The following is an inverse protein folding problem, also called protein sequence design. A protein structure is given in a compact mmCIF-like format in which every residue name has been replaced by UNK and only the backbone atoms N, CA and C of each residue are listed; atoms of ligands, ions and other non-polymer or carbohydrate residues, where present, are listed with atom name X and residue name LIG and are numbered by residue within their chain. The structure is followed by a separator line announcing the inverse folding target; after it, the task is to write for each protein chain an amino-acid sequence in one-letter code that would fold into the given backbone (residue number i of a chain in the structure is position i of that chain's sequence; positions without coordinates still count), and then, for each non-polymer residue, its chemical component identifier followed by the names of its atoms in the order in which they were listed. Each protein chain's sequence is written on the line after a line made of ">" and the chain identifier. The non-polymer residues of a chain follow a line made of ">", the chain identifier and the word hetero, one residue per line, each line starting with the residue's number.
data_IF_800574668163
#
_entry.id   IF_800574668163
#
_cell.length_a   1.000
_cell.length_b   1.000
_cell.length_c   1.000
_cell.angle_alpha   90.00
_cell.angle_beta   90.00
_cell.angle_gamma   90.00
#
_symmetry.space_group_name_H-M   'P 1'
#
loop_
_entity.id
_entity.type
_entity.pdbx_description
1 polymer ?
#
# COMPACT_ATOMS: atom_id res chain seq x y z
N UNK A 1 12.31 33.10 10.16
CA UNK A 1 12.98 32.98 8.53
C UNK A 1 12.20 33.02 7.51
N UNK A 2 12.01 33.60 7.02
CA UNK A 2 11.25 33.75 5.42
C UNK A 2 11.79 32.61 4.44
N UNK A 3 11.28 31.85 3.52
CA UNK A 3 12.22 31.24 2.56
C UNK A 3 12.36 32.69 1.32
N UNK A 4 12.97 32.14 0.72
CA UNK A 4 13.89 33.35 -0.39
C UNK A 4 12.30 33.18 -1.50
N UNK A 5 12.02 34.65 -1.86
CA UNK A 5 10.98 34.70 -2.60
C UNK A 5 11.18 34.34 -3.86
N UNK A 6 12.44 34.73 -4.30
CA UNK A 6 12.78 34.22 -5.97
C UNK A 6 12.58 32.99 -6.36
N UNK A 7 12.99 31.73 -5.27
CA UNK A 7 13.53 30.49 -5.29
C UNK A 7 12.23 29.81 -5.19
N UNK A 8 10.73 30.21 -4.43
CA UNK A 8 9.38 29.88 -4.33
C UNK A 8 9.14 30.23 -5.17
N UNK A 9 8.97 31.15 -6.21
CA UNK A 9 8.49 31.85 -7.73
C UNK A 9 8.82 31.09 -8.24
N UNK A 10 10.59 30.27 -8.16
CA UNK A 10 10.56 29.60 -9.44
C UNK A 10 10.19 27.96 -9.32
N UNK A 11 10.41 27.64 -8.01
CA UNK A 11 9.55 26.49 -7.65
C UNK A 11 7.78 26.06 -8.19
N UNK A 12 7.46 27.44 -8.34
CA UNK A 12 5.93 27.73 -8.82
C UNK A 12 5.94 27.20 -10.17
N UNK A 13 6.78 28.59 -10.85
CA UNK A 13 6.69 28.33 -12.46
C UNK A 13 7.23 27.26 -13.03
N UNK A 14 8.21 26.35 -12.18
CA UNK A 14 8.70 25.33 -12.81
C UNK A 14 7.50 23.53 -12.67
N UNK A 15 7.17 24.00 -11.30
CA UNK A 15 5.96 22.70 -10.94
C UNK A 15 4.64 23.02 -11.84
N UNK A 16 4.21 24.13 -12.22
CA UNK A 16 3.15 24.57 -13.12
C UNK A 16 3.55 24.00 -14.91
N UNK A 17 5.41 24.35 -15.04
CA UNK A 17 5.45 23.87 -16.50
C UNK A 17 5.66 22.26 -16.37
N UNK A 18 6.22 21.81 -15.23
CA UNK A 18 5.76 20.19 -15.25
C UNK A 18 4.57 19.90 -15.15
N UNK A 19 3.26 20.23 -14.62
CA UNK A 19 1.78 19.92 -15.23
C UNK A 19 1.40 20.19 -16.39
N UNK A 20 2.05 20.45 -17.07
CA UNK A 20 1.62 20.68 -18.61
C UNK A 20 1.80 19.74 -19.47
N UNK A 21 3.21 18.54 -18.79
CA UNK A 21 3.73 17.41 -19.60
C UNK A 21 2.67 15.83 -19.14
N UNK A 22 1.72 16.51 -18.11
CA UNK A 22 1.15 15.38 -17.63
C UNK A 22 -0.29 14.98 -17.03
N UNK A 23 -0.74 16.25 -18.25
CA UNK A 23 -2.07 16.58 -18.42
C UNK A 23 -2.86 17.11 -17.41
N UNK A 24 -4.10 18.09 -17.19
CA UNK A 24 -5.42 18.59 -16.91
C UNK A 24 -5.20 18.63 -14.98
N UNK A 25 -4.12 18.69 -14.60
CA UNK A 25 -4.00 19.90 -13.02
C UNK A 25 -3.70 20.80 -13.79
N UNK A 26 -4.34 21.52 -12.52
CA UNK A 26 -4.99 23.15 -12.09
C UNK A 26 -3.30 23.59 -11.61
N UNK A 27 -3.48 25.03 -12.38
CA UNK A 27 -2.05 25.65 -12.37
C UNK A 27 -1.99 26.15 -10.37
N UNK A 28 -0.94 25.99 -9.96
CA UNK A 28 -0.82 26.68 -8.76
C UNK A 28 -0.34 27.76 -8.74
N UNK A 29 -0.65 28.93 -7.41
CA UNK A 29 -0.26 30.21 -7.05
C UNK A 29 0.48 30.40 -6.08
N UNK A 30 0.76 29.29 -5.48
CA UNK A 30 1.22 28.98 -3.91
C UNK A 30 2.18 27.40 -4.09
N UNK A 31 3.15 27.35 -2.88
CA UNK A 31 3.60 25.74 -3.13
C UNK A 31 2.75 25.37 -2.10
N UNK A 32 1.77 26.21 -0.90
CA UNK A 32 0.83 25.44 -0.25
C UNK A 32 -0.12 24.82 -1.27
N UNK A 33 -0.37 25.14 -2.47
CA UNK A 33 -1.06 24.15 -3.01
C UNK A 33 -0.99 23.06 -3.85
N UNK A 34 0.54 22.81 -3.57
CA UNK A 34 0.77 21.49 -4.41
C UNK A 34 0.68 20.59 -4.21
N UNK A 35 0.09 20.06 -2.84
CA UNK A 35 -0.66 18.83 -2.62
C UNK A 35 -2.01 18.37 -2.87
N UNK A 36 -2.45 19.52 -3.66
CA UNK A 36 -3.96 19.42 -3.82
C UNK A 36 -3.84 19.72 -5.24
N UNK A 37 -3.47 20.25 -5.76
CA UNK A 37 -3.55 20.34 -7.47
C UNK A 37 -2.70 19.42 -7.72
N UNK A 38 -1.45 19.74 -7.64
CA UNK A 38 -0.44 18.97 -8.47
C UNK A 38 0.50 17.51 -7.43
N UNK A 39 -0.23 17.45 -6.67
CA UNK A 39 0.42 16.53 -5.69
C UNK A 39 0.36 15.27 -6.00
N UNK A 40 -0.65 14.45 -7.10
CA UNK A 40 -0.99 13.25 -7.70
C UNK A 40 0.32 12.69 -8.88
N UNK A 41 0.69 13.90 -9.56
CA UNK A 41 1.44 13.90 -10.26
C UNK A 41 3.24 13.57 -9.54
N UNK A 42 3.49 14.41 -8.84
CA UNK A 42 4.66 14.30 -8.01
C UNK A 42 4.77 12.57 -7.50
N UNK A 43 3.52 12.24 -6.69
CA UNK A 43 3.71 10.94 -6.76
C UNK A 43 3.87 9.78 -7.79
N UNK A 44 3.18 10.47 -9.05
CA UNK A 44 3.24 9.37 -10.15
C UNK A 44 4.32 9.19 -10.78
N UNK A 45 5.80 10.49 -10.93
CA UNK A 45 6.77 10.71 -11.29
C UNK A 45 7.76 10.30 -10.18
N UNK A 46 7.52 9.88 -9.07
CA UNK A 46 8.28 9.46 -7.85
C UNK A 46 8.01 8.08 -7.29
N UNK A 47 6.76 7.55 -8.54
CA UNK A 47 6.56 5.96 -8.27
C UNK A 47 6.45 5.71 -6.94
N UNK A 48 5.27 6.47 -6.00
CA UNK A 48 4.78 6.11 -4.74
C UNK A 48 3.68 5.44 -4.94
N UNK A 49 3.41 4.65 -3.79
CA UNK A 49 2.01 3.18 -3.96
C UNK A 49 0.99 4.02 -3.64
N UNK A 50 0.85 5.43 -3.58
CA UNK A 50 -0.63 6.27 -3.65
C UNK A 50 -0.60 6.73 -4.34
N UNK A 51 -1.46 7.42 -5.44
CA UNK A 51 -1.39 8.35 -6.50
C UNK A 51 -2.45 9.33 -6.32
N UNK A 52 -3.30 8.91 -5.23
CA UNK A 52 -4.32 10.04 -5.19
C UNK A 52 -4.94 10.32 -3.72
N UNK A 53 -4.52 11.72 -3.16
CA UNK A 53 -4.39 11.89 -1.79
C UNK A 53 -5.61 12.67 -1.69
N UNK A 54 -6.28 12.23 -0.65
CA UNK A 54 -7.50 13.04 0.72
C UNK A 54 -6.96 14.06 1.26
N UNK A 55 -5.93 13.93 1.72
CA UNK A 55 -5.59 15.23 2.71
C UNK A 55 -3.82 15.49 2.73
N UNK A 56 -3.21 16.39 3.21
CA UNK A 56 -2.01 16.64 2.92
C UNK A 56 -1.05 15.73 4.05
N UNK A 57 -1.78 15.55 4.88
CA UNK A 57 -1.24 14.81 6.14
C UNK A 57 -0.43 13.70 5.27
N UNK A 58 -1.36 12.68 4.51
CA UNK A 58 -1.18 11.55 3.49
C UNK A 58 -0.06 11.78 2.64
N UNK A 59 0.18 12.72 2.33
CA UNK A 59 0.41 13.31 1.20
C UNK A 59 2.23 13.58 1.63
N UNK A 60 2.48 14.32 2.29
CA UNK A 60 3.73 14.70 2.60
C UNK A 60 4.27 13.07 3.75
N UNK A 61 3.00 12.50 4.25
CA UNK A 61 3.94 10.93 4.59
C UNK A 61 4.44 10.37 3.78
N UNK A 62 3.47 9.94 2.75
CA UNK A 62 3.38 8.98 1.55
C UNK A 62 5.03 9.89 1.15
N UNK A 63 5.34 11.26 0.76
CA UNK A 63 6.59 11.41 0.04
C UNK A 63 7.91 11.14 0.68
N UNK A 64 7.44 11.98 2.75
CA UNK A 64 8.50 11.32 3.43
C UNK A 64 9.40 9.74 3.68
N UNK A 65 8.10 9.12 2.96
CA UNK A 65 8.48 7.41 2.94
C UNK A 65 9.52 7.20 2.15
N UNK A 66 8.97 7.48 0.97
CA UNK A 66 9.87 7.29 -0.49
C UNK A 66 10.84 7.84 -0.41
N UNK A 67 11.12 9.26 0.10
CA UNK A 67 12.38 10.00 -0.30
C UNK A 67 13.09 9.69 0.67
N UNK A 68 12.55 9.15 1.94
CA UNK A 68 13.79 8.14 2.86
C UNK A 68 14.64 6.86 2.61
N UNK A 69 13.67 6.48 1.59
CA UNK A 69 14.59 5.30 0.54
C UNK A 69 15.09 5.73 -0.62
N UNK A 70 15.26 6.79 -1.07
CA UNK A 70 16.02 7.87 -2.16
C UNK A 70 16.99 8.84 -1.45
N UNK A 71 16.93 9.41 -0.81
CA UNK A 71 17.45 10.69 -0.36
C UNK A 71 18.46 10.33 0.94
N UNK A 72 17.82 9.14 2.02
CA UNK A 72 18.62 9.07 3.08
C UNK A 72 18.38 9.47 4.13
N UNK A 73 19.89 10.44 4.77
CA UNK A 73 20.06 10.93 5.80
C UNK A 73 19.38 12.61 5.59
N UNK A 74 19.11 13.05 4.77
CA UNK A 74 18.88 14.68 4.05
C UNK A 74 17.08 15.28 4.44
N UNK A 75 16.77 13.72 4.88
CA UNK A 75 15.08 13.55 5.10
C UNK A 75 15.09 13.67 6.64
N UNK A 76 15.73 13.23 7.61
CA UNK A 76 15.75 13.33 9.01
C UNK A 76 14.92 15.05 9.63
N UNK A 77 15.91 15.71 8.65
CA UNK A 77 15.73 17.15 8.06
C UNK A 77 14.21 17.71 8.29
N UNK A 78 13.59 16.56 7.35
CA UNK A 78 11.85 16.82 6.91
C UNK A 78 10.85 17.06 8.31
N UNK A 79 9.73 17.95 8.48
CA UNK A 79 9.08 17.47 9.41
C UNK A 79 7.41 17.24 8.02
N UNK A 80 6.75 15.91 7.97
CA UNK A 80 5.67 15.74 6.97
C UNK A 80 4.58 16.69 8.17
N UNK A 81 4.55 16.88 9.06
CA UNK A 81 3.19 17.48 9.83
C UNK A 81 3.30 18.94 9.90
N UNK A 82 4.24 19.48 9.39
CA UNK A 82 4.38 21.01 9.68
C UNK A 82 4.41 21.25 8.22
N UNK A 83 4.78 20.70 7.43
CA UNK A 83 4.69 21.04 5.99
C UNK A 83 3.03 20.51 5.41
N UNK A 84 2.55 19.54 6.50
CA UNK A 84 0.97 19.34 5.90
C UNK A 84 0.01 20.60 6.30
N UNK A 85 0.88 21.46 7.35
CA UNK A 85 -0.45 22.14 7.91
C UNK A 85 0.44 23.52 6.93
N UNK A 86 1.01 23.60 6.29
CA UNK A 86 1.17 24.55 5.35
C UNK A 86 1.93 25.17 5.85
N UNK A 87 3.17 25.03 6.45
CA UNK A 87 4.55 25.92 6.40
C UNK A 87 5.71 25.59 5.43
N UNK A 88 5.37 26.69 4.60
CA UNK A 88 6.30 26.93 2.97
C UNK A 88 7.76 26.79 3.23
N UNK A 89 8.05 26.83 4.17
CA UNK A 89 9.87 26.41 4.33
C UNK A 89 9.56 24.71 4.47
N UNK A 90 8.96 23.98 4.55
CA UNK A 90 9.09 22.57 4.89
C UNK A 90 8.95 21.94 3.35
N UNK A 91 7.45 22.74 3.07
CA UNK A 91 6.88 22.39 1.69
C UNK A 91 8.32 22.73 0.45
N UNK A 92 8.58 23.56 0.93
CA UNK A 92 9.92 23.87 -0.06
C UNK A 92 11.23 22.85 0.04
N UNK A 93 11.16 22.50 1.23
CA UNK A 93 12.46 21.54 1.55
C UNK A 93 12.26 19.95 0.92
N UNK A 94 10.59 19.84 1.19
CA UNK A 94 10.34 18.49 0.55
C UNK A 94 10.36 18.54 -1.01
N UNK A 95 10.06 20.18 -1.60
CA UNK A 95 10.07 20.12 -3.20
C UNK A 95 11.59 19.97 -3.59
N UNK A 96 12.27 20.78 -2.60
CA UNK A 96 13.68 20.90 -2.90
C UNK A 96 14.43 19.14 -3.16
N UNK A 97 13.95 18.46 -2.52
CA UNK A 97 14.35 16.66 -2.64
C UNK A 97 13.91 16.05 -3.88
N UNK A 98 12.23 16.62 -3.81
CA UNK A 98 12.15 16.10 -5.33
C UNK A 98 12.79 16.47 -6.32
N UNK A 99 12.89 17.68 -6.24
CA UNK A 99 14.04 17.99 -8.15
C UNK A 99 15.33 17.39 -7.57
N UNK A 100 15.68 16.78 -6.52
CA UNK A 100 17.38 16.04 -5.99
C UNK A 100 17.26 14.76 -6.52
N UNK A 101 15.58 14.35 -6.60
CA UNK A 101 15.38 12.83 -6.90
C UNK A 101 15.56 13.15 -8.48
N UNK A 102 14.54 14.28 -8.70
CA UNK A 102 14.68 14.71 -10.33
C UNK A 102 15.93 14.25 -11.04
N UNK A 103 16.97 15.25 -10.35
CA UNK A 103 18.33 15.45 -10.70
C UNK A 103 19.05 13.82 -10.90
N UNK A 104 18.93 12.95 -9.90
CA UNK A 104 19.40 11.96 -9.91
C UNK A 104 19.15 10.70 -10.73
N UNK A 105 17.41 10.17 -10.56
CA UNK A 105 16.84 9.65 -11.46
C UNK A 105 16.33 9.80 -13.14
N UNK A 106 16.09 10.76 -13.18
CA UNK A 106 15.23 11.50 -13.92
C UNK A 106 16.29 12.88 -14.47
N UNK A 107 17.59 12.76 -15.02
CA UNK A 107 18.00 13.87 -15.14
C UNK A 107 17.43 14.80 -16.60
N UNK A 108 17.19 13.85 -18.02
CA UNK A 108 16.96 13.67 -19.28
C UNK A 108 15.30 14.73 -18.94
N UNK A 109 14.78 14.26 -18.34
CA UNK A 109 13.59 15.11 -18.28
C UNK A 109 13.23 16.43 -17.18
N UNK A 110 14.33 16.56 -16.37
CA UNK A 110 14.59 17.82 -15.54
C UNK A 110 15.19 18.61 -16.81
N UNK A 111 16.56 18.16 -17.32
CA UNK A 111 16.78 19.20 -18.70
C UNK A 111 16.02 19.66 -19.37
N UNK A 112 15.36 19.12 -20.47
CA UNK A 112 14.04 18.69 -20.91
C UNK A 112 13.34 20.03 -21.15
N UNK A 113 12.68 19.98 -19.40
CA UNK A 113 11.77 20.96 -18.70
C UNK A 113 12.70 22.22 -18.34
N UNK A 114 14.01 22.28 -18.30
CA UNK A 114 14.61 23.88 -17.97
C UNK A 114 14.95 24.47 -18.87
N UNK A 115 15.20 23.65 -19.99
CA UNK A 115 15.24 24.07 -21.43
C UNK A 115 14.70 24.89 -22.15
N UNK A 116 13.25 24.42 -22.20
CA UNK A 116 12.37 24.88 -22.73
C UNK A 116 11.58 26.13 -21.71
N UNK A 117 11.95 25.81 -20.91
CA UNK A 117 10.95 26.87 -19.55
C UNK A 117 11.92 28.35 -19.93
N UNK A 118 13.30 28.03 -20.01
CA UNK A 118 14.48 29.15 -20.13
C UNK A 118 14.16 29.53 -21.64
N UNK A 119 13.55 28.90 -22.68
CA UNK A 119 13.50 29.27 -24.21
C UNK A 119 11.94 30.12 -23.92
N UNK A 120 11.32 29.67 -23.42
CA UNK A 120 9.85 29.94 -24.15
C UNK A 120 9.42 31.12 -22.96
N UNK A 121 9.46 31.28 -21.58
CA UNK A 121 9.18 32.08 -20.67
C UNK A 121 10.37 33.00 -20.24
N UNK A 122 11.62 32.83 -20.71
CA UNK A 122 13.06 33.04 -20.12
C UNK A 122 13.25 33.51 -18.60
N UNK A 123 12.51 32.00 -17.98
CA UNK A 123 13.20 31.27 -16.53
C UNK A 123 14.74 31.33 -16.03
N UNK A 124 14.37 32.32 -15.23
CA UNK A 124 16.29 32.18 -14.35
C UNK A 124 16.38 30.91 -13.88
N UNK A 125 17.25 30.40 -14.60
CA UNK A 125 17.56 28.97 -14.30
C UNK A 125 18.60 29.08 -12.95
N UNK A 126 19.82 30.32 -12.86
CA UNK A 126 20.67 30.12 -11.95
C UNK A 126 20.12 30.15 -10.56
N UNK A 127 19.03 29.84 -10.26
CA UNK A 127 18.50 30.15 -8.55
C UNK A 127 18.63 28.45 -8.89
N UNK A 128 18.14 27.54 -9.58
CA UNK A 128 18.07 26.03 -9.44
C UNK A 128 19.38 25.85 -9.60
N UNK A 129 20.33 26.15 -10.36
CA UNK A 129 21.35 25.85 -10.75
C UNK A 129 22.51 25.85 -9.28
N UNK A 130 22.33 27.30 -8.53
CA UNK A 130 22.88 27.25 -7.30
C UNK A 130 22.71 26.33 -6.00
N UNK A 131 20.91 25.82 -6.30
CA UNK A 131 20.68 25.06 -5.24
C UNK A 131 20.94 23.41 -5.86
N UNK A 132 21.40 23.11 -7.24
CA UNK A 132 22.22 21.83 -7.72
C UNK A 132 23.93 22.21 -7.14
N UNK A 133 24.22 22.95 -7.45
CA UNK A 133 25.77 23.30 -6.98
C UNK A 133 25.68 23.39 -5.78
N UNK A 134 24.74 23.47 -4.50
CA UNK A 134 25.02 23.84 -3.18
C UNK A 134 25.19 22.08 -2.81
N UNK A 135 23.69 21.28 -3.52
CA UNK A 135 23.99 19.40 -3.04
C UNK A 135 25.41 19.06 -3.74
N UNK A 136 25.78 19.44 -4.60
CA UNK A 136 27.03 19.23 -4.94
C UNK A 136 28.31 19.49 -4.14
N UNK A 137 28.48 20.69 -3.54
CA UNK A 137 29.17 20.62 -2.17
C UNK A 137 28.98 19.78 -1.22
N UNK A 138 27.67 20.03 -0.69
CA UNK A 138 27.37 19.42 0.55
C UNK A 138 27.20 17.46 0.18
N UNK A 139 27.09 16.78 -0.72
CA UNK A 139 27.91 15.42 -0.72
C UNK A 139 29.48 15.39 -0.95
N UNK A 140 30.01 16.22 -1.41
CA UNK A 140 31.57 16.80 -1.43
C UNK A 140 32.21 16.55 0.19
N UNK A 141 31.73 17.20 1.10
CA UNK A 141 31.91 17.52 2.71
C UNK A 141 31.39 16.31 3.23
N UNK A 142 30.61 15.52 3.01
CA UNK A 142 29.78 14.59 4.13
C UNK A 142 29.28 15.02 5.00
N UNK A 143 28.64 16.66 4.88
CA UNK A 143 27.66 17.26 6.10
C UNK A 143 26.17 17.29 5.95
N UNK A 144 25.67 16.68 6.64
CA UNK A 144 23.94 16.35 6.22
C UNK A 144 23.73 17.87 7.27
N UNK A 145 23.92 18.31 8.12
CA UNK A 145 23.88 19.71 9.11
C UNK A 145 23.25 20.61 8.15
N UNK A 146 21.68 21.55 8.26
CA UNK A 146 21.23 22.52 7.68
C UNK A 146 21.90 21.92 6.44
N UNK A 147 21.53 21.28 5.49
CA UNK A 147 21.44 21.39 4.34
C UNK A 147 20.21 21.74 3.71
N UNK A 148 19.04 22.58 3.79
CA UNK A 148 18.03 23.33 3.54
C UNK A 148 18.57 24.82 3.60
N UNK A 149 19.77 25.24 4.37
CA UNK A 149 19.95 26.70 4.28
C UNK A 149 19.95 27.58 3.33
N UNK A 150 20.20 27.03 2.37
CA UNK A 150 20.12 27.33 0.94
C UNK A 150 18.73 28.15 0.68
N UNK A 151 17.88 27.51 1.22
CA UNK A 151 16.41 28.12 1.10
C UNK A 151 16.18 29.04 1.93
N UNK A 152 17.32 29.78 2.99
CA UNK A 152 16.90 31.19 3.68
C UNK A 152 17.56 32.06 3.08
N UNK A 153 17.21 33.03 2.84
CA UNK A 153 18.07 34.29 2.58
C UNK A 153 18.91 35.19 4.06
N UNK A 154 20.11 35.01 3.57
CA UNK A 154 20.70 36.13 4.79
C UNK A 154 20.03 37.16 5.02
N UNK A 155 19.93 37.53 5.97
CA UNK A 155 18.91 39.55 6.18
C UNK A 155 20.24 40.20 6.18
N UNK A 156 21.19 39.92 5.54
CA UNK A 156 22.39 40.91 5.98
C UNK A 156 23.41 41.15 4.74
N UNK A 157 22.92 41.59 2.98
CA UNK A 157 23.34 41.81 2.24
C UNK A 157 23.28 43.28 1.36
N UNK A 158 22.80 44.25 2.59
CA UNK A 158 22.31 45.91 2.37
C UNK A 158 22.87 46.93 3.12
N UNK A 159 24.13 46.04 3.61
CA UNK A 159 24.79 47.70 4.48
C UNK A 159 26.16 47.02 3.68
N UNK A 160 26.79 47.43 2.73
CA UNK A 160 28.10 48.48 1.99
C UNK A 160 27.94 48.86 0.66
N UNK A 161 27.43 50.18 1.04
CA UNK A 161 27.73 51.36 0.03
C UNK A 161 27.91 52.21 -0.07
N UNK A 162 29.00 53.37 0.17
CA UNK A 162 29.43 54.95 0.75
C UNK A 162 28.79 55.38 1.62
N UNK A 163 29.71 56.20 2.04
CA UNK A 163 30.77 57.14 2.26
C UNK A 163 31.42 56.97 3.16
N UNK A 164 33.21 57.38 2.68
CA UNK A 164 33.75 58.27 3.98
C UNK A 164 34.21 59.93 3.49
N UNK A 165 34.02 60.65 4.15
CA UNK A 165 35.30 61.34 4.57
C UNK A 165 34.76 62.67 5.68
N UNK A 166 35.69 63.69 6.63
CA UNK A 166 35.65 64.53 7.32
C UNK A 166 35.79 65.81 7.05
N UNK A 167 35.90 66.86 7.75
CA UNK A 167 36.82 67.39 8.21
C UNK A 167 36.81 68.39 9.68
N UNK A 168 38.26 68.27 10.45
CA UNK A 168 39.24 69.72 11.40
C UNK A 168 38.39 70.81 12.26
N UNK A 169 38.90 70.99 13.42
CA UNK A 169 39.29 71.77 13.83
C UNK A 169 39.56 73.48 13.61
N UNK A 170 39.28 74.52 14.38
CA UNK A 170 39.52 75.21 14.80
C UNK A 170 39.73 75.64 16.18
N UNK A 171 40.73 76.89 16.69
CA UNK A 171 41.43 77.71 17.74
C UNK A 171 40.85 78.68 18.11
N UNK A 172 40.94 79.31 19.16
CA UNK A 172 40.99 80.48 19.09
C UNK A 172 40.39 82.29 20.21
N UNK A 173 40.09 82.69 20.82
CA UNK A 173 40.39 84.06 21.24
C UNK A 173 39.98 84.43 22.75
N UNK A 174 41.41 85.29 22.94
CA UNK A 174 41.75 85.95 23.95
C UNK A 174 41.69 87.47 24.21
N UNK A 175 40.63 87.93 25.09
CA UNK A 175 41.04 89.33 25.10
C UNK A 175 41.52 90.09 26.59
N UNK A 176 42.91 90.63 27.31
CA UNK A 176 43.07 91.30 27.97
C UNK A 176 43.26 92.87 28.01
N UNK A 177 42.54 93.60 29.13
CA UNK A 177 42.74 95.39 28.99
C UNK A 177 43.20 95.29 30.51
N UNK A 178 44.39 96.12 30.55
CA UNK A 178 44.89 96.89 31.88
C UNK A 178 44.86 98.51 31.36
N UNK A 179 45.97 99.84 32.17
CA UNK A 179 45.41 100.36 33.09
C UNK A 179 45.02 102.01 32.74
N UNK A 180 45.29 102.85 33.78
CA UNK A 180 45.32 104.29 33.52
C UNK A 180 45.46 104.82 34.81
N UNK A 181 46.55 105.63 35.44
CA UNK A 181 46.75 106.17 36.47
C UNK A 181 46.89 108.23 36.07
N UNK A 182 46.36 108.68 36.65
CA UNK A 182 46.77 110.16 36.76
C UNK A 182 46.74 110.58 38.53
N UNK A 183 47.59 110.88 39.18
CA UNK A 183 48.42 112.03 39.34
C UNK A 183 47.87 113.71 39.94
N UNK A 184 48.14 113.93 41.01
CA UNK A 184 48.82 115.15 41.98
C UNK A 184 47.75 116.13 42.45
N UNK A 185 47.48 117.05 43.02
CA UNK A 185 47.36 118.17 43.30
C UNK A 185 47.66 118.28 45.05
N UNK A 186 48.67 118.98 45.11
CA UNK A 186 49.19 119.46 46.70
C UNK A 186 48.81 120.87 46.56
N UNK A 187 48.40 121.54 47.10
CA UNK A 187 48.09 123.03 47.68
C UNK A 187 48.79 123.21 48.64
N UNK A 188 49.85 124.48 48.85
CA UNK A 188 50.95 125.14 49.65
C UNK A 188 49.66 126.54 49.87
N UNK A 189 49.73 126.46 51.09
CA UNK A 189 49.07 127.98 51.85
C UNK A 189 49.84 128.24 52.72
N UNK A 190 50.79 129.80 52.54
CA UNK A 190 51.83 130.14 52.81
C UNK A 190 51.10 131.38 53.55
N UNK A 191 51.61 132.08 54.65
CA UNK A 191 52.02 133.27 54.96
C UNK A 191 50.49 133.89 55.54
N UNK A 192 50.34 135.00 56.58
CA UNK A 192 51.44 135.55 57.45
C UNK A 192 50.57 135.78 58.62
N UNK A 193 51.73 136.30 59.97
CA UNK A 193 51.65 137.44 60.50
C UNK A 193 51.29 137.15 62.15
N UNK A 194 52.15 137.89 62.64
CA UNK A 194 52.08 138.07 64.15
C UNK A 194 53.10 137.03 64.58
N UNK A 195 54.19 137.03 64.14
CA UNK A 195 55.68 136.35 64.97
C UNK A 195 56.00 136.86 66.21
N UNK A 196 55.84 136.55 67.55
CA UNK A 196 56.24 136.81 69.19
C UNK A 196 58.67 136.26 69.13
N UNK A 197 58.92 136.88 69.55
CA UNK A 197 60.19 136.79 69.73
C UNK A 197 60.62 135.35 70.02
N UNK A 198 59.68 134.67 70.30
CA UNK A 198 59.51 133.24 71.37
C UNK A 198 59.60 132.07 69.62
N UNK A 199 58.41 132.48 68.70
CA UNK A 199 58.53 132.12 67.31
C UNK A 199 59.95 131.78 66.96
N UNK A 200 60.84 132.88 66.76
CA UNK A 200 62.28 132.74 66.14
C UNK A 200 63.27 131.64 66.82
N UNK A 201 62.67 132.21 68.47
CA UNK A 201 63.52 130.49 69.05
C UNK A 201 63.23 129.76 69.04
N UNK A 202 62.02 129.42 68.97
CA UNK A 202 61.42 127.56 68.14
C UNK A 202 61.21 127.44 66.72
N UNK A 203 61.38 128.63 65.90
CA UNK A 203 61.96 128.20 64.31
C UNK A 203 63.59 128.71 64.18
N UNK A 204 64.40 128.57 65.04
CA UNK A 204 65.55 128.17 64.86
C UNK A 204 66.51 127.85 63.91
N UNK A 205 67.42 127.39 63.19
CA UNK A 205 67.63 126.65 63.05
C UNK A 205 68.11 125.25 63.53
N UNK A 206 68.33 125.08 64.87
CA UNK A 206 68.64 124.69 65.75
C UNK A 206 67.50 123.83 66.06
N UNK A 207 66.14 124.35 66.20
CA UNK A 207 65.16 123.41 66.76
C UNK A 207 64.80 123.26 65.50
N UNK A 208 64.58 123.92 64.59
CA UNK A 208 64.12 122.83 62.89
C UNK A 208 65.02 121.49 62.58
N UNK A 209 66.26 121.40 62.97
CA UNK A 209 67.06 120.61 62.59
C UNK A 209 66.74 119.27 63.78
N UNK A 210 66.12 119.97 64.68
CA UNK A 210 65.83 118.30 66.25
C UNK A 210 64.86 117.87 65.71
N UNK A 211 63.62 119.37 64.54
CA UNK A 211 62.66 118.34 64.59
C UNK A 211 62.60 117.75 63.56
N UNK A 212 63.48 118.06 62.07
CA UNK A 212 63.63 117.09 61.31
C UNK A 212 64.09 116.22 61.58
N UNK A 213 64.94 115.85 62.63
CA UNK A 213 66.17 114.75 62.95
C UNK A 213 64.87 113.44 63.65
N UNK A 214 63.68 113.85 64.77
CA UNK A 214 62.92 113.44 65.31
C UNK A 214 62.41 112.91 64.12
N UNK A 215 61.59 113.34 62.74
CA UNK A 215 60.97 113.00 61.72
C UNK A 215 61.69 112.01 60.95
N UNK A 216 63.09 112.63 60.81
CA UNK A 216 64.02 111.45 60.08
C UNK A 216 64.01 110.08 61.00
N UNK A 217 64.13 110.25 62.16
CA UNK A 217 64.40 108.96 63.21
C UNK A 217 63.19 108.41 63.20
N UNK A 218 61.92 109.06 63.12
CA UNK A 218 60.71 108.38 62.79
C UNK A 218 59.92 108.06 61.74
N UNK A 219 60.53 108.61 60.28
CA UNK A 219 60.35 107.97 59.45
C UNK A 219 61.02 106.32 58.86
N UNK A 220 62.44 106.71 59.50
CA UNK A 220 63.53 105.55 59.20
C UNK A 220 63.25 104.22 60.21
N UNK A 221 62.56 104.82 61.26
CA UNK A 221 61.43 103.44 62.03
C UNK A 221 60.73 102.76 61.31
N UNK A 222 59.88 103.63 60.56
CA UNK A 222 58.35 103.62 59.72
C UNK A 222 59.43 102.52 58.33
N UNK A 223 60.40 102.95 58.12
CA UNK A 223 61.00 102.34 56.88
C UNK A 223 61.16 101.17 57.04
N UNK A 224 62.01 101.37 58.25
CA UNK A 224 62.40 99.40 58.87
C UNK A 224 61.25 98.38 59.25
N UNK A 225 59.93 99.17 59.90
CA UNK A 225 59.06 98.43 59.92
C UNK A 225 58.49 97.84 58.45
N UNK A 226 58.28 99.08 57.26
CA UNK A 226 57.61 98.34 56.31
C UNK A 226 58.84 97.46 55.54
N UNK A 227 60.01 97.89 55.91
CA UNK A 227 60.51 96.60 54.94
C UNK A 227 60.38 95.07 55.66
N UNK A 228 60.19 94.84 56.59
CA UNK A 228 60.02 93.71 57.53
C UNK A 228 58.53 93.26 57.18
N UNK A 229 57.90 94.54 56.86
CA UNK A 229 56.29 93.46 56.42
C UNK A 229 56.63 93.42 54.70
N UNK A 230 56.99 93.81 54.02
CA UNK A 230 57.80 93.78 53.04
C UNK A 230 58.32 92.21 52.64
N UNK A 231 59.14 91.65 53.74
CA UNK A 231 60.18 90.89 53.86
C UNK A 231 59.07 89.41 54.31
N UNK A 232 58.32 89.68 55.35
CA UNK A 232 57.19 89.23 55.66
C UNK A 232 56.34 88.33 54.49
N UNK A 233 55.89 89.28 54.15
CA UNK A 233 54.98 89.29 52.73
C UNK A 233 55.67 88.33 51.61
N UNK A 234 56.40 88.74 51.53
CA UNK A 234 57.48 88.01 50.21
C UNK A 234 57.91 86.73 50.54
N UNK A 235 57.79 86.29 52.11
CA UNK A 235 57.93 84.76 52.44
C UNK A 235 56.71 84.14 52.52
N UNK A 236 55.69 85.15 52.91
CA UNK A 236 54.50 84.09 53.01
C UNK A 236 54.05 84.21 51.30
N UNK A 237 54.26 85.17 50.23
CA UNK A 237 53.89 85.27 48.64
C UNK A 237 54.60 83.58 48.25
N UNK A 238 56.34 83.73 48.76
CA UNK A 238 56.96 82.42 48.88
C UNK A 238 56.24 80.99 48.98
N UNK A 239 55.77 80.64 50.18
CA UNK A 239 54.87 79.75 50.96
C UNK A 239 53.68 79.20 49.85
N UNK A 240 53.20 80.87 49.22
CA UNK A 240 51.77 80.61 48.78
C UNK A 240 51.85 79.98 47.54
N UNK A 241 53.59 79.50 46.55
CA UNK A 241 54.04 79.21 45.92
C UNK A 241 53.62 77.34 45.54
N UNK A 242 53.55 77.37 46.86
CA UNK A 242 52.59 75.71 46.90
C UNK A 242 51.13 75.65 46.49
N UNK A 243 50.75 76.92 46.14
CA UNK A 243 49.42 76.84 45.33
C UNK A 243 49.64 75.88 44.02
N UNK A 244 50.45 76.31 43.00
CA UNK A 244 50.88 75.22 41.95
C UNK A 244 50.75 73.95 41.85
N UNK A 245 51.43 73.11 43.55
CA UNK A 245 51.84 71.76 43.90
C UNK A 245 50.01 71.50 43.96
N UNK A 246 49.43 72.04 44.84
CA UNK A 246 47.94 71.94 44.55
C UNK A 246 47.17 71.26 43.67
N UNK A 247 47.22 72.75 42.69
CA UNK A 247 46.52 72.73 41.75
C UNK A 247 46.60 71.23 40.79
N UNK A 248 48.12 71.27 41.03
CA UNK A 248 48.72 69.66 40.02
C UNK A 248 48.01 68.41 40.69
N UNK A 249 48.00 68.84 41.91
CA UNK A 249 47.62 67.16 42.97
C UNK A 249 45.84 67.36 42.36
N UNK A 250 45.51 68.36 42.63
CA UNK A 250 43.78 68.77 42.40
C UNK A 250 43.37 68.09 40.64
N UNK A 251 44.49 68.35 39.94
CA UNK A 251 44.17 67.93 38.63
C UNK A 251 44.07 66.11 38.30
N UNK A 252 45.63 65.47 39.13
CA UNK A 252 45.30 64.28 39.39
C UNK A 252 44.70 63.27 39.76
N UNK A 253 43.72 64.51 40.83
CA UNK A 253 42.84 63.62 41.63
C UNK A 253 41.84 63.40 40.36
N UNK A 254 41.55 64.29 40.06
CA UNK A 254 40.46 64.48 38.73
C UNK A 254 40.47 63.65 37.67
N UNK A 255 42.03 63.60 36.85
CA UNK A 255 42.13 62.39 36.33
C UNK A 255 41.94 61.26 36.49
N UNK A 256 42.14 61.04 37.57
CA UNK A 256 42.32 59.78 38.53
C UNK A 256 40.40 59.12 38.70
N UNK A 257 39.75 60.02 39.07
CA UNK A 257 38.45 60.28 38.82
C UNK A 257 37.61 60.15 38.10
N UNK A 258 38.17 60.30 36.86
CA UNK A 258 37.72 60.48 35.58
C UNK A 258 37.81 58.81 35.35
N UNK A 259 38.95 58.43 34.85
CA UNK A 259 38.81 56.93 34.57
C UNK A 259 38.30 56.19 35.92
N UNK A 260 38.61 56.15 36.88
CA UNK A 260 37.49 55.65 37.45
C UNK A 260 35.86 55.88 37.54
N UNK A 261 35.25 56.48 37.23
CA UNK A 261 34.18 56.91 36.24
C UNK A 261 34.05 55.75 34.92
N UNK A 262 34.80 55.66 34.19
CA UNK A 262 34.90 55.67 32.94
C UNK A 262 34.80 53.95 33.30
N UNK A 263 35.53 53.03 34.17
CA UNK A 263 35.83 51.93 34.41
C UNK A 263 34.48 51.58 34.87
N UNK A 264 33.47 52.07 35.95
CA UNK A 264 32.34 51.68 36.28
C UNK A 264 31.31 51.50 35.45
N UNK A 265 30.88 52.79 34.67
CA UNK A 265 30.44 52.77 33.48
C UNK A 265 30.98 51.42 32.03
N UNK A 266 31.93 51.43 32.07
CA UNK A 266 32.28 50.49 31.57
C UNK A 266 31.68 48.54 31.75
N UNK A 267 32.07 48.25 33.09
CA UNK A 267 31.75 47.74 33.92
C UNK A 267 29.97 47.47 34.39
N UNK A 268 29.34 48.60 34.17
CA UNK A 268 27.63 48.70 34.60
C UNK A 268 27.13 48.10 33.53
N UNK A 269 27.91 48.42 32.17
CA UNK A 269 27.33 48.32 30.82
C UNK A 269 27.78 46.35 30.20
N UNK A 270 29.07 46.25 31.09
CA UNK A 270 29.41 44.84 30.39
C UNK A 270 28.06 43.82 31.60
N UNK A 271 27.68 44.18 32.30
CA UNK A 271 26.58 43.69 33.75
C UNK A 271 25.32 43.83 33.08
N UNK A 272 24.67 44.70 32.48
CA UNK A 272 23.56 44.47 31.67
C UNK A 272 23.62 44.01 30.63
N UNK A 273 24.73 43.58 29.80
CA UNK A 273 24.77 42.58 28.45
C UNK A 273 24.61 41.52 28.85
N UNK A 274 25.50 41.22 29.99
CA UNK A 274 25.28 40.06 30.56
C UNK A 274 24.17 39.34 31.15
N UNK A 275 23.10 40.79 31.93
CA UNK A 275 22.16 40.18 32.54
C UNK A 275 21.26 39.96 31.04
N UNK A 276 21.25 40.39 29.92
CA UNK A 276 20.43 40.20 29.55
C UNK A 276 20.66 39.02 28.46
N UNK A 277 22.02 38.52 28.34
CA UNK A 277 22.60 37.08 27.75
C UNK A 277 21.83 36.08 28.85
N UNK A 278 22.01 36.02 29.63
CA UNK A 278 21.35 35.05 31.00
C UNK A 278 19.94 35.24 31.03
N UNK A 279 19.21 36.00 30.74
CA UNK A 279 17.75 36.46 30.70
C UNK A 279 17.58 36.00 29.23
N UNK A 280 17.95 35.79 28.08
CA UNK A 280 17.70 35.09 26.49
C UNK A 280 17.88 34.06 26.72
N UNK A 281 19.42 32.90 27.84
CA UNK A 281 19.28 31.74 27.86
C UNK A 281 18.57 31.08 28.70
N UNK A 282 17.76 31.79 30.03
CA UNK A 282 16.70 31.37 30.66
C UNK A 282 15.51 30.97 30.03
N UNK A 283 14.98 32.40 29.09
CA UNK A 283 14.10 31.65 27.91
C UNK A 283 14.37 30.67 27.12
N UNK A 284 14.85 30.63 26.29
CA UNK A 284 15.27 29.36 25.53
C UNK A 284 15.54 27.77 26.51
N UNK A 285 15.86 27.92 27.53
CA UNK A 285 15.83 27.22 28.05
C UNK A 285 14.26 26.51 28.63
N UNK A 286 13.68 27.52 28.90
CA UNK A 286 12.44 27.59 29.32
C UNK A 286 11.41 26.94 28.27
N UNK A 287 11.68 26.90 27.42
CA UNK A 287 11.08 27.13 25.73
C UNK A 287 11.38 25.50 25.73
N UNK A 288 12.67 25.06 25.88
CA UNK A 288 13.22 23.59 25.64
C UNK A 288 12.19 22.64 26.69
N UNK A 289 12.13 23.17 27.43
CA UNK A 289 11.54 22.24 28.68
C UNK A 289 10.36 22.22 28.32
N UNK A 290 9.30 23.16 27.47
CA UNK A 290 8.35 23.04 27.05
C UNK A 290 7.59 22.18 26.42
N UNK A 291 8.75 22.28 25.10
CA UNK A 291 8.72 21.49 24.15
C UNK A 291 9.29 19.85 24.20
N UNK A 292 10.08 19.89 25.60
CA UNK A 292 10.25 18.53 25.79
C UNK A 292 9.12 17.38 26.26
N UNK A 293 8.53 18.39 27.03
CA UNK A 293 7.19 17.51 27.97
C UNK A 293 6.24 17.58 27.11
N UNK A 294 6.32 18.10 26.12
CA UNK A 294 4.95 18.19 24.63
C UNK A 294 5.66 16.59 24.34
N UNK A 295 6.94 16.70 24.11
CA UNK A 295 6.82 15.95 22.74
C UNK A 295 7.08 14.00 23.53
N UNK A 296 7.65 14.31 25.22
CA UNK A 296 7.20 13.11 25.70
C UNK A 296 5.47 12.72 26.05
N UNK A 297 4.82 13.87 26.44
CA UNK A 297 3.54 13.04 26.21
C UNK A 297 3.05 12.54 24.87
N UNK A 298 3.45 13.08 23.75
CA UNK A 298 3.20 12.39 22.69
C UNK A 298 3.92 11.28 22.47
N UNK A 299 4.96 10.62 23.09
CA UNK A 299 5.42 9.36 22.87
C UNK A 299 4.72 8.31 23.85
N UNK A 300 4.22 9.34 25.07
CA UNK A 300 3.55 8.18 25.88
C UNK A 300 2.06 7.91 24.93
N UNK A 301 1.73 8.95 24.31
CA UNK A 301 0.54 8.72 23.58
C UNK A 301 0.60 7.59 22.47
N UNK A 302 1.85 7.43 21.62
CA UNK A 302 2.12 6.60 20.56
C UNK A 302 2.15 4.87 21.43
N UNK A 303 3.11 5.42 22.40
CA UNK A 303 3.40 3.58 23.51
C UNK A 303 1.71 3.15 23.82
N UNK A 304 0.96 3.97 23.99
CA UNK A 304 -0.59 3.36 24.03
C UNK A 304 -1.17 2.66 22.80
N UNK A 305 -0.72 3.61 22.07
CA UNK A 305 -1.53 3.34 20.74
C UNK A 305 -0.78 2.21 20.01
N UNK A 306 0.81 1.60 20.13
CA UNK A 306 1.35 0.69 20.30
C UNK A 306 0.81 -0.96 20.58
N UNK A 307 0.49 -0.54 21.97
CA UNK A 307 0.30 -1.68 22.81
C UNK A 307 -0.91 -1.52 22.08
N UNK A 308 -2.07 -0.74 22.20
CA UNK A 308 -3.73 -1.29 21.48
C UNK A 308 -3.81 -1.95 20.19
N UNK A 309 -2.59 -1.25 18.99
CA UNK A 309 -2.38 -2.44 17.81
C UNK A 309 -1.98 -3.39 18.19
N UNK A 310 -0.50 -4.22 19.05
CA UNK A 310 -0.26 -5.29 19.40
C UNK A 310 -1.45 -5.72 19.81
N UNK A 311 -2.23 -5.58 21.02
CA UNK A 311 -3.38 -6.71 21.53
C UNK A 311 -4.58 -6.96 20.43
N UNK A 312 -4.59 -5.60 19.19
CA UNK A 312 -5.19 -6.62 17.99
C UNK A 312 -4.55 -7.44 17.17
N UNK A 313 -3.33 -7.03 17.00
CA UNK A 313 -2.93 -7.74 16.27
C UNK A 313 -2.59 -9.36 16.77
N UNK A 314 -2.44 -9.57 17.93
CA UNK A 314 -2.79 -10.68 18.86
C UNK A 314 -4.21 -11.37 18.34
N UNK A 315 -5.31 -11.39 18.59
CA UNK A 315 -6.60 -11.80 18.66
C UNK A 315 -7.14 -11.86 16.85
N UNK A 316 -6.58 -11.53 16.64
CA UNK A 316 -6.74 -11.30 15.11
C UNK A 316 -5.78 -12.74 14.20
N UNK A 317 -5.01 -12.36 15.21
CA UNK A 317 -3.99 -13.92 14.53
C UNK A 317 -4.18 -15.43 15.30
N UNK A 318 -5.05 -14.81 16.66
CA UNK A 318 -5.96 -16.47 17.08
C UNK A 318 -7.18 -16.26 16.34
N UNK A 319 -7.71 -15.48 15.92
CA UNK A 319 -8.54 -15.63 15.09
C UNK A 319 -8.84 -16.14 13.58
N UNK A 320 -7.76 -16.17 13.48
CA UNK A 320 -7.01 -16.49 12.09
C UNK A 320 -6.66 -17.99 11.82
N UNK A 321 -5.84 -18.24 13.14
CA UNK A 321 -5.19 -20.08 13.55
C UNK A 321 -6.50 -20.53 13.87
N UNK A 322 -8.07 -19.87 14.17
CA UNK A 322 -8.44 -20.78 14.76
C UNK A 322 -9.74 -21.47 13.32
N UNK A 323 -9.79 -20.13 12.12
CA UNK A 323 -10.40 -20.28 11.14
C UNK A 323 -9.59 -21.32 10.15
N UNK A 324 -8.30 -20.82 10.11
CA UNK A 324 -7.40 -22.04 9.93
C UNK A 324 -7.42 -23.75 9.84
N UNK A 325 -7.87 -23.70 11.42
CA UNK A 325 -7.58 -25.26 12.57
C UNK A 325 -9.23 -26.05 11.55
N UNK A 326 -10.42 -24.80 11.69
CA UNK A 326 -11.81 -24.84 11.17
C UNK A 326 -11.70 -25.48 9.72
N UNK A 327 -10.87 -24.66 8.81
CA UNK A 327 -10.29 -25.43 6.84
C UNK A 327 -10.23 -25.82 7.01
N UNK A 328 -8.87 -26.58 7.80
CA UNK A 328 -8.64 -28.02 7.72
C UNK A 328 -9.38 -29.12 8.05
N UNK A 329 -9.87 -29.31 9.09
CA UNK A 329 -11.15 -30.35 9.61
C UNK A 329 -12.05 -30.17 8.43
N UNK A 330 -12.84 -29.11 7.89
CA UNK A 330 -13.54 -29.10 6.95
C UNK A 330 -12.99 -30.25 5.84
N UNK A 331 -11.92 -30.01 5.26
CA UNK A 331 -10.90 -30.15 4.61
C UNK A 331 -11.46 -32.02 4.26
N UNK A 332 -10.85 -32.54 6.01
CA UNK A 332 -10.31 -33.50 6.01
C UNK A 332 -11.58 -34.42 6.11
N UNK A 333 -12.67 -33.54 6.85
CA UNK A 333 -14.13 -34.48 6.38
C UNK A 333 -15.07 -34.59 5.11
N UNK A 334 -14.25 -33.73 4.15
CA UNK A 334 -15.11 -33.46 2.89
C UNK A 334 -14.17 -35.04 1.63
N UNK A 335 -13.07 -34.87 2.39
CA UNK A 335 -12.32 -36.09 1.82
C UNK A 335 -12.79 -36.81 2.45
N UNK A 336 -12.79 -37.85 3.43
CA UNK A 336 -13.71 -38.80 4.07
C UNK A 336 -15.11 -39.27 3.00
N UNK A 337 -15.96 -38.04 3.21
CA UNK A 337 -17.01 -38.33 2.43
C UNK A 337 -16.95 -38.81 1.46
N UNK A 338 -15.85 -37.91 0.46
CA UNK A 338 -15.27 -38.04 -1.18
C UNK A 338 -15.06 -39.72 -1.21
N UNK A 339 -14.09 -39.98 -0.42
CA UNK A 339 -13.81 -41.75 -1.04
C UNK A 339 -14.95 -42.45 -0.11
N UNK A 340 -15.73 -42.22 0.33
CA UNK A 340 -17.19 -42.62 1.04
C UNK A 340 -18.27 -43.19 -0.31
N UNK A 341 -17.89 -41.86 -0.95
CA UNK A 341 -18.76 -41.67 -2.44
C UNK A 341 -18.08 -42.63 -3.60
N UNK A 342 -17.01 -42.13 -3.64
CA UNK A 342 -16.07 -42.78 -4.82
C UNK A 342 -16.34 -44.87 -4.49
N UNK A 343 -16.39 -45.10 -2.83
CA UNK A 343 -16.38 -46.65 -2.78
C UNK A 343 -17.70 -46.47 -3.14
N UNK A 344 -18.75 -46.12 -3.11
CA UNK A 344 -20.29 -46.35 -3.14
C UNK A 344 -20.44 -46.66 -4.51
N UNK A 345 -19.74 -45.63 -5.39
CA UNK A 345 -19.69 -45.24 -6.91
C UNK A 345 -19.17 -46.84 -7.43
N UNK A 346 -17.99 -47.05 -6.76
CA UNK A 346 -16.89 -48.19 -7.04
C UNK A 346 -18.22 -49.53 -6.50
N UNK A 347 -18.89 -49.99 -5.86
CA UNK A 347 -19.56 -51.17 -5.31
C UNK A 347 -20.79 -51.37 -6.24
N UNK A 348 -21.17 -49.88 -6.52
CA UNK A 348 -22.34 -50.11 -7.87
C UNK A 348 -22.25 -50.55 -8.79
N UNK A 349 -21.28 -50.22 -9.62
CA UNK A 349 -20.73 -50.13 -10.89
C UNK A 349 -20.26 -51.69 -10.68
N UNK A 350 -19.53 -52.23 -9.98
CA UNK A 350 -19.73 -54.02 -9.69
C UNK A 350 -20.84 -54.40 -9.56
N UNK A 351 -22.14 -54.29 -9.28
CA UNK A 351 -23.25 -54.68 -8.40
C UNK A 351 -24.21 -54.31 -10.64
N UNK A 352 -23.98 -53.28 -10.90
CA UNK A 352 -24.32 -53.59 -12.44
C UNK A 352 -23.70 -54.16 -13.50
N UNK A 353 -22.40 -54.69 -12.68
CA UNK A 353 -21.60 -55.43 -14.05
C UNK A 353 -22.25 -57.25 -13.69
N UNK A 354 -22.05 -57.32 -12.80
CA UNK A 354 -23.02 -57.92 -12.44
C UNK A 354 -24.50 -58.83 -12.80
N UNK A 355 -25.17 -57.84 -12.92
CA UNK A 355 -26.19 -58.03 -12.94
C UNK A 355 -26.27 -57.90 -14.95
N UNK A 356 -25.41 -57.51 -15.46
CA UNK A 356 -25.32 -57.22 -16.95
C UNK A 356 -24.84 -58.53 -17.31
N UNK A 357 -24.10 -59.42 -16.66
CA UNK A 357 -23.63 -60.61 -16.95
C UNK A 357 -25.16 -61.69 -16.71
N UNK A 358 -25.32 -61.97 -15.85
CA UNK A 358 -26.70 -62.48 -15.51
C UNK A 358 -27.33 -61.75 -16.94
N UNK A 359 -27.73 -61.02 -17.02
CA UNK A 359 -28.79 -60.90 -17.84
C UNK A 359 -28.29 -61.72 -19.43
N UNK A 360 -26.75 -61.00 -19.95
CA UNK A 360 -26.10 -61.68 -20.94
C UNK A 360 -26.35 -63.19 -20.74
N UNK A 361 -25.89 -63.64 -19.78
CA UNK A 361 -26.63 -65.56 -19.21
C UNK A 361 -28.14 -65.92 -19.56
N UNK A 362 -28.57 -64.87 -19.71
CA UNK A 362 -30.07 -65.09 -19.69
C UNK A 362 -30.76 -65.31 -20.63
N UNK A 363 -29.99 -63.96 -21.46
CA UNK A 363 -30.69 -64.14 -22.92
C UNK A 363 -30.10 -64.91 -23.94
N UNK A 364 -28.80 -65.90 -23.67
CA UNK A 364 -28.22 -66.62 -24.14
C UNK A 364 -28.80 -68.15 -24.02
N UNK A 365 -29.54 -68.31 -22.87
CA UNK A 365 -30.27 -69.19 -22.21
C UNK A 365 -31.85 -69.30 -22.99
N UNK A 366 -32.75 -68.18 -23.30
CA UNK A 366 -33.91 -67.81 -24.16
C UNK A 366 -33.66 -68.11 -25.53
N UNK A 367 -32.23 -67.68 -26.17
CA UNK A 367 -31.98 -68.29 -27.48
C UNK A 367 -31.58 -69.75 -27.70
N UNK A 368 -31.34 -70.40 -26.79
CA UNK A 368 -30.76 -71.80 -26.81
C UNK A 368 -32.47 -72.23 -26.59
N UNK A 369 -33.22 -71.90 -25.76
CA UNK A 369 -34.50 -72.37 -25.83
C UNK A 369 -34.85 -72.31 -26.77
N UNK A 370 -35.44 -71.09 -27.72
CA UNK A 370 -35.81 -70.74 -29.02
C UNK A 370 -35.83 -71.80 -30.06
N UNK A 371 -33.97 -71.90 -30.02
CA UNK A 371 -33.87 -72.93 -30.59
C UNK A 371 -34.23 -74.65 -30.61
N UNK A 372 -34.10 -74.79 -29.33
CA UNK A 372 -34.75 -75.99 -28.76
C UNK A 372 -36.50 -76.43 -29.12
N UNK A 373 -37.24 -75.11 -29.13
CA UNK A 373 -38.00 -74.85 -29.39
C UNK A 373 -39.05 -75.08 -30.78
N UNK A 374 -37.92 -74.29 -31.73
CA UNK A 374 -38.07 -74.63 -33.39
C UNK A 374 -37.52 -75.95 -33.45
N UNK A 375 -36.41 -76.43 -33.01
CA UNK A 375 -36.16 -77.77 -33.46
C UNK A 375 -37.93 -78.79 -32.71
N UNK A 376 -37.96 -78.55 -31.89
CA UNK A 376 -39.27 -79.66 -31.17
C UNK A 376 -40.84 -79.30 -32.27
N UNK A 377 -40.49 -78.35 -32.44
CA UNK A 377 -41.71 -78.12 -33.97
C UNK A 377 -41.41 -78.12 -35.08
N UNK A 378 -40.21 -78.69 -35.17
CA UNK A 378 -39.79 -78.72 -36.58
C UNK A 378 -39.91 -80.82 -36.64
N UNK A 379 -39.58 -81.22 -35.37
CA UNK A 379 -40.01 -83.15 -35.49
C UNK A 379 -41.34 -83.15 -35.13
N UNK A 380 -42.00 -82.42 -34.57
CA UNK A 380 -43.71 -82.38 -34.32
C UNK A 380 -44.42 -82.24 -35.41
N UNK A 381 -43.86 -81.55 -36.67
CA UNK A 381 -44.44 -81.40 -38.00
C UNK A 381 -44.15 -82.86 -39.10
N UNK A 382 -42.99 -83.16 -38.38
CA UNK A 382 -42.09 -84.44 -38.98
C UNK A 382 -43.06 -85.60 -39.01
N UNK A 383 -42.91 -86.16 -37.48
CA UNK A 383 -44.07 -86.99 -36.46
C UNK A 383 -45.25 -86.88 -37.24
N UNK A 384 -46.23 -85.76 -37.40
CA UNK A 384 -47.48 -85.46 -37.27
C UNK A 384 -47.53 -86.03 -39.16
N UNK A 385 -46.83 -85.37 -39.98
CA UNK A 385 -46.53 -85.70 -41.31
C UNK A 385 -46.42 -87.71 -41.42
N UNK A 386 -45.25 -87.97 -40.81
CA UNK A 386 -45.54 -89.62 -40.79
C UNK A 386 -46.53 -90.15 -40.28
N UNK A 387 -47.31 -89.38 -39.26
CA UNK A 387 -48.38 -90.20 -38.61
C UNK A 387 -49.38 -90.15 -40.10
N UNK A 388 -49.99 -89.01 -40.34
CA UNK A 388 -50.47 -89.13 -41.76
C UNK A 388 -50.31 -90.18 -43.21
N UNK A 389 -48.96 -90.04 -43.17
CA UNK A 389 -48.77 -91.05 -43.98
C UNK A 389 -48.86 -92.57 -43.98
N UNK A 390 -49.00 -93.21 -42.52
CA UNK A 390 -49.13 -94.28 -41.89
C UNK A 390 -50.58 -94.46 -41.69
N UNK A 391 -51.36 -93.21 -41.63
CA UNK A 391 -53.12 -93.72 -41.66
C UNK A 391 -53.24 -93.67 -43.21
N UNK A 392 -52.83 -92.61 -44.14
CA UNK A 392 -53.17 -93.04 -45.55
C UNK A 392 -52.96 -94.32 -46.05
N UNK A 393 -51.52 -95.03 -45.27
CA UNK A 393 -51.16 -96.30 -46.08
C UNK A 393 -51.75 -97.27 -45.41
N UNK A 394 -52.20 -97.26 -43.68
CA UNK A 394 -53.05 -98.37 -43.23
C UNK A 394 -54.31 -98.54 -44.07
N UNK A 395 -55.33 -96.84 -44.35
CA UNK A 395 -56.78 -97.20 -45.31
C UNK A 395 -56.09 -97.62 -46.35
N UNK A 396 -55.14 -97.80 -47.12
CA UNK A 396 -54.93 -98.02 -48.82
C UNK A 396 -55.21 -99.72 -48.16
N UNK A 397 -54.12 -100.13 -47.35
CA UNK A 397 -53.92 -101.50 -47.06
C UNK A 397 -55.49 -102.49 -46.53
N UNK A 398 -56.13 -101.24 -45.90
CA UNK A 398 -57.53 -101.67 -45.37
C UNK A 398 -58.68 -102.30 -46.70
N UNK A 399 -58.49 -101.09 -47.56
CA UNK A 399 -59.31 -101.38 -48.90
C UNK A 399 -58.61 -102.47 -49.68
N UNK A 400 -56.90 -102.93 -49.78
CA UNK A 400 -56.96 -103.80 -50.61
C UNK A 400 -56.66 -104.87 -50.31
N UNK A 401 -57.06 -104.88 -48.57
CA UNK A 401 -57.80 -106.66 -47.98
C UNK A 401 -59.18 -106.59 -48.13
N UNK A 402 -60.06 -105.63 -47.90
CA UNK A 402 -61.09 -105.37 -48.20
C UNK A 402 -61.81 -106.21 -49.46
N UNK A 403 -60.86 -105.43 -50.64
CA UNK A 403 -61.14 -105.89 -52.39
C UNK A 403 -60.79 -107.27 -51.97
N UNK A 404 -59.49 -107.61 -51.85
CA UNK A 404 -59.02 -108.80 -52.09
C UNK A 404 -59.80 -110.40 -51.21
N UNK A 405 -60.67 -109.70 -50.10
CA UNK A 405 -61.82 -110.40 -49.52
C UNK A 405 -62.42 -110.78 -50.25
N UNK A 406 -63.26 -109.84 -50.91
CA UNK A 406 -64.50 -110.13 -51.66
C UNK A 406 -64.18 -110.61 -53.17
N UNK A 407 -63.20 -110.86 -53.67
CA UNK A 407 -62.58 -111.70 -54.83
C UNK A 407 -62.62 -113.16 -54.11
N UNK A 408 -61.95 -112.88 -53.23
CA UNK A 408 -61.89 -114.64 -52.44
C UNK A 408 -63.51 -114.70 -52.50
N UNK A 409 -64.37 -114.27 -52.05
CA UNK A 409 -65.58 -114.45 -51.78
C UNK A 409 -66.67 -115.05 -53.34
N UNK A 410 -66.32 -113.64 -54.20
CA UNK A 410 -66.65 -114.11 -55.59
C UNK A 410 -66.07 -115.55 -56.47
N UNK A 411 -65.21 -115.67 -55.55
CA UNK A 411 -64.32 -117.04 -56.16
C UNK A 411 -64.93 -117.90 -55.16
N UNK A 412 -64.94 -118.02 -53.90
CA UNK A 412 -66.00 -119.12 -53.25
C UNK A 412 -67.20 -119.25 -54.05
N UNK A 413 -67.83 -118.30 -53.94
CA UNK A 413 -69.50 -118.48 -54.45
C UNK A 413 -69.21 -119.21 -55.79
N UNK A 414 -68.52 -118.55 -56.58
CA UNK A 414 -68.49 -119.20 -58.22
C UNK A 414 -67.93 -120.87 -58.03
N UNK A 415 -67.03 -121.17 -57.04
CA UNK A 415 -66.98 -122.81 -56.56
C UNK A 415 -68.00 -122.93 -55.95
N UNK A 416 -69.00 -122.79 -55.11
CA UNK A 416 -70.27 -122.82 -54.77
C UNK A 416 -71.00 -123.41 -55.42
N UNK A 417 -71.35 -122.24 -56.67
CA UNK A 417 -72.51 -122.42 -57.96
C UNK A 417 -71.99 -123.75 -59.14
N UNK A 418 -70.99 -124.10 -59.27
CA UNK A 418 -69.98 -125.18 -59.84
C UNK A 418 -70.74 -126.29 -59.29
N UNK A 419 -70.03 -126.36 -57.79
CA UNK A 419 -70.57 -127.59 -56.90
C UNK A 419 -71.67 -127.72 -57.21
N UNK A 420 -72.95 -126.81 -56.55
CA UNK A 420 -74.03 -126.93 -56.83
C UNK A 420 -74.39 -127.33 -58.19
N UNK A 421 -74.09 -127.04 -59.14
CA UNK A 421 -74.36 -127.69 -60.56
C UNK A 421 -73.90 -128.70 -61.14
N UNK A 422 -72.96 -129.45 -60.25
CA UNK A 422 -72.30 -130.76 -60.62
C UNK A 422 -73.09 -131.42 -59.66
N UNK A 423 -73.70 -130.76 -58.36
CA UNK A 423 -74.93 -132.01 -57.49
C UNK A 423 -75.80 -132.33 -58.50
N UNK A 424 -76.87 -130.76 -59.32
CA UNK A 424 -77.79 -131.09 -59.99
C UNK A 424 -77.80 -131.77 -61.02
N UNK A 425 -76.54 -131.87 -61.58
CA UNK A 425 -76.20 -132.72 -62.56
C UNK A 425 -76.14 -134.49 -62.22
N UNK A 426 -75.54 -134.65 -61.20
CA UNK A 426 -75.60 -135.44 -60.46
C UNK A 426 -77.32 -136.30 -60.45
N UNK A 427 -77.85 -135.43 -59.80
CA UNK A 427 -79.32 -136.01 -59.23
C UNK A 427 -80.27 -136.26 -60.56
N UNK A 428 -79.58 -135.27 -61.93
CA UNK A 428 -80.38 -135.59 -62.69
C UNK A 428 -80.20 -136.30 -63.62
N UNK A 429 -78.78 -136.92 -63.78
CA UNK A 429 -78.10 -138.38 -64.18
C UNK A 429 -78.86 -139.43 -63.26
N UNK A 430 -78.46 -139.19 -61.32
CA UNK A 430 -79.59 -140.45 -60.56
C UNK A 430 -80.97 -140.74 -61.09
N UNK A 431 -81.74 -139.84 -61.12
CA UNK A 431 -83.07 -139.62 -62.01
C UNK A 431 -83.40 -140.35 -62.89
N UNK A 432 -82.10 -139.98 -64.68
CA UNK A 432 -82.70 -140.70 -65.01
C UNK A 432 -82.12 -142.11 -65.42
N UNK A 433 -81.21 -142.51 -64.53
CA UNK A 433 -81.26 -143.89 -64.63
C UNK A 433 -82.62 -144.54 -63.35
N UNK A 434 -82.43 -143.46 -62.57
CA UNK A 434 -84.00 -144.67 -61.63
C UNK A 434 -84.41 -144.50 -62.41
N UNK A 435 -85.50 -143.88 -63.67
CA UNK A 435 -86.29 -144.14 -64.29
C UNK A 435 -85.73 -144.73 -65.91
N UNK A 436 -84.59 -145.24 -65.82
CA UNK A 436 -84.19 -146.68 -66.60
C UNK A 436 -84.31 -147.84 -65.99
N UNK A 437 -83.90 -147.98 -64.49
CA UNK A 437 -84.31 -148.63 -63.89
C UNK A 437 -85.81 -149.57 -63.73
N UNK A 438 -86.38 -148.63 -63.74
CA UNK A 438 -88.18 -148.34 -63.40
C UNK A 438 -88.44 -149.26 -64.85
N UNK A 439 -88.09 -148.72 -66.05
CA UNK A 439 -88.24 -149.31 -67.32
C UNK A 439 -87.85 -150.83 -66.97
N UNK A 440 -86.44 -150.97 -66.90
CA UNK A 440 -86.18 -152.12 -66.27
C UNK A 440 -86.86 -153.43 -65.91
N UNK A 441 -87.11 -152.89 -64.38
CA UNK A 441 -88.50 -153.41 -63.77
C UNK A 441 -89.50 -154.09 -64.19
N UNK A 442 -90.01 -152.77 -64.74
CA UNK A 442 -91.51 -153.45 -65.38
C UNK A 442 -91.31 -154.42 -67.02
N UNK A 443 -89.93 -154.35 -67.57
CA UNK A 443 -89.69 -155.81 -68.51
C UNK A 443 -89.77 -156.74 -67.48
N UNK A 444 -89.03 -157.09 -66.64
CA UNK A 444 -88.85 -157.85 -65.47
C UNK A 444 -89.99 -158.51 -65.34
N UNK A 445 -90.86 -157.71 -64.85
CA UNK A 445 -92.45 -158.40 -64.50
C UNK A 445 -93.06 -159.12 -65.66
N UNK A 446 -93.08 -157.75 -66.64
CA UNK A 446 -94.04 -158.85 -68.24
C UNK A 446 -92.96 -160.39 -68.39
N UNK A 447 -91.70 -160.19 -67.78
CA UNK A 447 -90.87 -161.82 -68.36
C UNK A 447 -91.24 -162.64 -66.96
N UNK A 448 -91.57 -162.27 -65.72
CA UNK A 448 -92.12 -163.30 -64.73
C UNK A 448 -93.20 -163.42 -64.83
N UNK A 449 -94.32 -163.05 -65.46
CA UNK A 449 -95.76 -163.48 -65.49
C UNK A 449 -95.93 -164.34 -67.13
N UNK A 450 -94.84 -164.54 -67.98
CA UNK A 450 -94.87 -165.45 -68.86
C UNK A 450 -94.39 -166.74 -68.61
N UNK A 451 -93.21 -166.51 -67.58
CA UNK A 451 -92.58 -167.71 -66.78
C UNK A 451 -93.56 -168.34 -66.09
N UNK A 452 -94.38 -167.68 -64.99
CA UNK A 452 -96.11 -168.40 -64.41
C UNK A 452 -96.74 -169.19 -65.03
N UNK A 453 -96.70 -168.45 -66.57
CA UNK A 453 -98.20 -169.32 -67.72
C UNK A 453 -97.10 -170.53 -67.81
N UNK A 454 -95.85 -170.74 -68.68
CA UNK A 454 -95.50 -172.03 -69.12
C UNK A 454 -95.39 -172.82 -67.87
N UNK A 455 -95.12 -172.43 -66.41
CA UNK A 455 -95.15 -173.63 -65.35
C UNK A 455 -96.21 -174.48 -65.64
N UNK A 456 -97.62 -173.24 -64.97
CA UNK A 456 -98.63 -174.20 -65.13
C UNK A 456 -98.97 -174.88 -66.61
N UNK A 457 -98.44 -175.16 -67.55
CA UNK A 457 -98.57 -176.36 -68.67
C UNK A 457 -97.76 -177.32 -68.65
N UNK A 458 -96.84 -177.39 -67.63
CA UNK A 458 -95.81 -178.26 -67.58
C UNK A 458 -96.13 -179.00 -66.01
N UNK A 459 -97.21 -178.67 -65.58
CA UNK A 459 -98.02 -179.41 -64.39
C UNK A 459 -99.11 -180.62 -64.80
N UNK A 460 -99.80 -180.00 -65.74
CA UNK A 460 -100.80 -180.84 -66.44
C UNK A 460 -100.24 -181.97 -67.19
N UNK A 461 -99.12 -182.24 -67.57
CA UNK A 461 -98.01 -183.58 -68.15
C UNK A 461 -97.19 -184.19 -67.58
N UNK A 462 -97.77 -184.54 -65.91
CA UNK A 462 -96.89 -185.30 -65.00
C UNK A 462 -98.01 -185.82 -64.21
N UNK A 463 -99.27 -186.45 -64.82
CA UNK A 463 -100.23 -187.18 -64.69
C UNK A 463 -100.90 -188.11 -65.61
N UNK A 464 -99.86 -189.28 -66.14
CA UNK A 464 -99.80 -190.35 -66.82
C UNK A 464 -98.82 -191.58 -65.92
#
# INVERSE_FOLDING_TARGET
>A
MSVDSVLVDSFVQLTNHFATFFSDTESISSMTDLWEKQGGFIAKIMKCDTKEFRNSDLFYEVLHRKMNMVNGSLVEALDPKAAAKGNLLEICKFYALFLEFLRKDHSELLTNVLEKLATEIGFNSTVLLDMFAYFDKLYSQDSVDDWWSFLIRPENVEVLSGMRTPPRNNFINSTFVTPTATARRLRTASSTARRSPIADAVDSPTMKFMRIEQQLKQAQRQMLEAEQRVEELEEENGKLKTIDSLKQEVAGKRDNAELAEERVQKMTAEMESKQLEVEAVTKQLAESRTTLRSEQRHLEELEKEKEKLASKLATTTESLEKCMKEMRKLRDTNEMEFQGYQKKESDLEEQLRSVLEENRSMADHLTSLEELKTNLHGENKRLTSTVESLSLESARNRQEADNAKTEMSEQRERFQAQLEKCQQDHTERAKMAHSKVERLRNELKAAKSDKNGMEKVLAELKEQ
#
